data_IF_815743657063
#
_entry.id   IF_815743657063
#
_cell.length_a   1.000
_cell.length_b   1.000
_cell.length_c   1.000
_cell.angle_alpha   90.00
_cell.angle_beta   90.00
_cell.angle_gamma   90.00
#
_symmetry.space_group_name_H-M   'P 1'
#
loop_
_entity.id
_entity.type
_entity.pdbx_description
1 polymer ?
#
# COMPACT_ATOMS: atom_id res chain seq x y z
N UNK A 1 3.37 28.90 -0.81
CA UNK A 1 2.09 27.34 -0.76
C UNK A 1 2.29 26.37 -1.52
N UNK A 2 3.30 25.72 -1.20
CA UNK A 2 3.02 24.48 -2.04
C UNK A 2 1.60 23.71 -1.88
N UNK A 3 0.98 23.76 -3.02
CA UNK A 3 -0.11 22.56 -2.86
C UNK A 3 0.52 21.39 -3.08
N UNK A 4 0.41 20.57 -1.83
CA UNK A 4 -0.10 19.21 -1.71
C UNK A 4 -0.23 18.17 -3.08
N UNK A 5 0.01 17.64 -3.86
CA UNK A 5 -0.48 16.50 -4.85
C UNK A 5 -1.17 15.89 -3.95
N UNK A 6 -2.99 15.67 -4.56
CA UNK A 6 -4.19 14.77 -3.81
C UNK A 6 -3.49 13.25 -3.55
N UNK A 7 -4.17 12.48 -3.27
CA UNK A 7 -3.97 10.95 -3.52
C UNK A 7 -4.27 10.90 -4.48
N UNK A 8 -5.68 11.46 -5.25
CA UNK A 8 -6.22 11.12 -6.88
C UNK A 8 -4.77 11.08 -7.78
N UNK A 9 -4.37 12.41 -7.84
CA UNK A 9 -3.41 13.07 -8.45
C UNK A 9 -1.91 12.04 -8.32
N UNK A 10 -1.37 11.86 -7.18
CA UNK A 10 -0.76 10.61 -6.82
C UNK A 10 -0.84 9.02 -8.17
N UNK A 11 -2.04 8.93 -7.56
CA UNK A 11 -2.41 7.53 -7.88
C UNK A 11 -2.64 7.13 -9.83
N UNK A 12 -2.42 8.91 -10.29
CA UNK A 12 -2.30 9.31 -12.01
C UNK A 12 -1.03 8.98 -12.49
N UNK A 13 -0.03 8.86 -11.36
CA UNK A 13 1.70 8.68 -11.29
C UNK A 13 1.92 7.75 -11.16
N UNK A 14 1.41 6.69 -10.54
CA UNK A 14 1.45 5.09 -9.98
C UNK A 14 1.63 4.12 -11.23
N UNK A 15 2.27 3.25 -11.08
CA UNK A 15 2.53 1.98 -12.51
C UNK A 15 0.78 1.46 -12.93
N UNK A 16 0.36 0.94 -13.86
CA UNK A 16 -0.94 0.46 -13.74
C UNK A 16 -1.17 -0.99 -13.50
N UNK A 17 -2.60 -1.35 -12.77
CA UNK A 17 -3.01 -2.45 -12.17
C UNK A 17 -3.61 -3.10 -12.93
N UNK A 18 -4.09 -2.77 -14.26
CA UNK A 18 -5.28 -3.47 -15.07
C UNK A 18 -4.88 -4.70 -14.85
N UNK A 19 -3.54 -5.12 -14.90
CA UNK A 19 -3.60 -7.05 -15.43
C UNK A 19 -3.19 -7.82 -14.12
N UNK A 20 -4.14 -7.15 -12.55
CA UNK A 20 -3.71 -7.79 -11.33
C UNK A 20 -5.41 -8.11 -11.10
N UNK A 21 -5.59 -9.34 -10.30
CA UNK A 21 -6.80 -9.26 -9.84
C UNK A 21 -6.29 -9.32 -8.09
N UNK A 22 -5.60 -9.68 -7.39
CA UNK A 22 -5.39 -8.62 -6.39
C UNK A 22 -3.30 -8.79 -6.06
N UNK A 23 -3.28 -8.43 -4.74
CA UNK A 23 -2.52 -8.45 -4.11
C UNK A 23 -2.41 -8.79 -2.58
N UNK A 24 -1.75 -10.67 -2.40
CA UNK A 24 -1.57 -10.92 -1.26
C UNK A 24 -0.18 -11.06 -0.25
N UNK A 25 -0.48 -9.85 0.96
CA UNK A 25 0.64 -9.41 1.40
C UNK A 25 1.05 -10.81 2.59
N UNK A 26 2.10 -10.88 2.11
CA UNK A 26 2.88 -12.37 3.56
C UNK A 26 3.91 -11.90 4.56
N UNK A 27 4.37 -12.31 5.22
CA UNK A 27 4.78 -12.34 6.27
C UNK A 27 6.35 -12.80 5.57
N UNK A 28 7.24 -12.46 6.46
CA UNK A 28 8.91 -13.02 6.64
C UNK A 28 8.79 -14.92 6.29
N UNK A 29 7.72 -15.58 6.90
CA UNK A 29 7.64 -16.52 7.04
C UNK A 29 6.72 -17.33 5.33
N UNK A 30 6.54 -16.00 4.43
CA UNK A 30 5.63 -16.64 3.31
C UNK A 30 4.25 -17.02 3.76
N UNK A 31 3.40 -16.44 5.03
CA UNK A 31 2.42 -16.44 5.82
C UNK A 31 1.45 -15.29 5.09
N UNK A 32 0.17 -15.48 4.29
CA UNK A 32 -1.03 -14.59 4.30
C UNK A 32 -1.55 -13.58 5.47
N UNK A 33 -1.00 -12.49 5.27
CA UNK A 33 -1.58 -11.34 6.28
C UNK A 33 -2.68 -10.54 5.54
N UNK A 34 -3.08 -10.39 4.90
CA UNK A 34 -4.23 -9.39 4.15
C UNK A 34 -3.91 -10.02 2.52
N UNK A 35 -5.45 -9.56 2.30
CA UNK A 35 -5.72 -9.73 0.13
C UNK A 35 -6.24 -8.45 0.30
N UNK A 36 -5.52 -8.05 -0.70
CA UNK A 36 -6.45 -6.55 -1.22
C UNK A 36 -6.75 -6.61 -2.78
N UNK A 37 -7.83 -7.37 -3.02
CA UNK A 37 -8.94 -7.13 -4.48
C UNK A 37 -8.43 -5.74 -4.74
N UNK A 38 -8.27 -5.56 -6.57
CA UNK A 38 -8.18 -4.81 -6.94
C UNK A 38 -10.02 -4.62 -7.89
N UNK A 39 -10.75 -3.93 -7.51
CA UNK A 39 -12.04 -3.54 -7.30
C UNK A 39 -11.98 -2.15 -6.61
N UNK A 40 -13.11 -1.41 -7.24
CA UNK A 40 -13.80 -0.45 -6.43
C UNK A 40 -14.16 -0.09 -5.23
N UNK A 41 -13.09 0.83 -4.58
CA UNK A 41 -12.76 1.09 -3.01
C UNK A 41 -11.37 0.54 -2.55
N UNK A 42 -10.73 -0.36 -3.08
CA UNK A 42 -9.15 -0.98 -2.75
C UNK A 42 -8.41 -0.90 -3.56
N UNK A 43 -9.03 -0.12 -4.85
CA UNK A 43 -7.77 -0.57 -6.39
C UNK A 43 -6.85 0.75 -6.31
N UNK A 44 -7.38 1.53 -5.33
CA UNK A 44 -6.02 2.43 -4.92
C UNK A 44 -4.98 2.27 -4.01
N UNK A 45 -5.40 1.40 -3.18
CA UNK A 45 -4.39 0.51 -2.31
C UNK A 45 -3.40 -0.47 -2.78
N UNK A 46 -3.96 -1.29 -3.96
CA UNK A 46 -3.71 -2.17 -5.06
C UNK A 46 -2.75 -1.35 -5.49
N UNK A 47 -2.68 -0.17 -5.98
CA UNK A 47 -2.11 0.76 -7.02
C UNK A 47 -0.32 1.11 -5.95
N UNK A 48 -0.78 1.88 -5.05
CA UNK A 48 0.26 1.67 -3.46
C UNK A 48 1.32 0.70 -3.27
N UNK A 49 0.65 -0.31 -3.33
CA UNK A 49 1.10 -1.40 -2.91
C UNK A 49 1.61 -2.33 -3.65
N UNK A 50 1.54 -2.29 -5.11
CA UNK A 50 1.99 -2.64 -6.35
C UNK A 50 3.33 -1.77 -7.00
N UNK A 51 3.16 -0.66 -6.41
CA UNK A 51 4.75 0.60 -6.64
C UNK A 51 5.53 0.48 -5.43
N UNK A 52 4.93 -0.03 -4.54
CA UNK A 52 6.37 0.05 -3.55
C UNK A 52 6.88 -1.66 -4.13
N UNK A 53 5.92 -2.26 -3.80
CA UNK A 53 6.79 -3.44 -4.45
C UNK A 53 7.89 -4.05 -5.89
N UNK A 54 7.08 -3.52 -6.80
CA UNK A 54 7.90 -2.74 -7.63
C UNK A 54 9.24 -1.88 -7.49
N UNK A 55 9.19 -1.45 -6.87
CA UNK A 55 10.59 -0.59 -6.37
C UNK A 55 11.07 -1.12 -5.59
N UNK A 56 10.80 -1.70 -4.09
CA UNK A 56 11.69 -1.59 -3.13
C UNK A 56 11.97 -3.71 -3.12
N UNK A 57 11.09 -3.90 -3.74
CA UNK A 57 10.99 -5.43 -4.03
C UNK A 57 10.25 -6.25 -2.56
N UNK A 58 9.87 -5.62 -1.48
CA UNK A 58 9.49 -5.59 -0.22
C UNK A 58 8.85 -4.60 0.44
N UNK A 59 8.45 -4.85 1.41
CA UNK A 59 7.66 -3.31 2.20
C UNK A 59 8.62 -3.08 3.70
N UNK A 60 9.56 -3.26 2.99
CA UNK A 60 10.05 -2.74 4.56
C UNK A 60 9.93 -1.14 5.17
N UNK A 61 10.50 -0.77 6.03
CA UNK A 61 10.30 0.47 6.87
C UNK A 61 10.43 1.90 6.23
N UNK A 62 11.65 1.19 5.11
CA UNK A 62 11.92 2.80 4.17
C UNK A 62 10.95 2.55 3.03
N UNK A 63 9.87 1.46 2.93
CA UNK A 63 9.30 1.35 1.56
C UNK A 63 7.59 2.03 2.38
N UNK A 64 7.62 1.79 3.49
CA UNK A 64 6.33 2.01 4.04
C UNK A 64 6.76 3.17 4.40
N UNK A 65 7.42 4.03 5.03
CA UNK A 65 7.20 5.18 4.88
C UNK A 65 7.34 6.11 3.65
N UNK A 66 7.39 5.63 2.49
CA UNK A 66 7.22 6.01 1.10
C UNK A 66 5.47 5.74 0.61
N UNK A 67 5.20 4.82 0.98
CA UNK A 67 3.94 4.35 1.07
C UNK A 67 3.10 5.33 1.77
N UNK A 68 3.43 5.55 2.86
CA UNK A 68 2.44 6.83 4.06
C UNK A 68 2.61 8.00 2.81
N UNK A 69 3.46 8.59 2.64
CA UNK A 69 3.88 9.60 1.73
C UNK A 69 2.96 9.71 -0.11
N UNK A 70 2.60 8.16 -0.14
CA UNK A 70 1.72 8.15 -1.60
C UNK A 70 0.31 8.38 -1.07
N UNK A 71 0.01 7.88 0.27
CA UNK A 71 -1.50 8.15 0.75
C UNK A 71 -1.86 9.64 0.46
N UNK A 72 -0.80 10.57 0.80
CA UNK A 72 -1.21 11.96 0.81
C UNK A 72 -1.89 12.20 2.11
N UNK A 73 -3.30 12.87 1.82
CA UNK A 73 -4.07 13.60 2.92
C UNK A 73 -4.50 12.14 3.43
N UNK A 74 -4.83 10.82 3.10
CA UNK A 74 -5.32 10.17 3.97
C UNK A 74 -4.48 9.37 5.16
N UNK A 75 -3.33 9.88 4.66
CA UNK A 75 -2.28 9.32 6.21
C UNK A 75 -2.45 10.16 7.19
N UNK A 76 -2.68 11.35 7.24
CA UNK A 76 -3.22 12.17 8.27
C UNK A 76 -4.03 11.59 8.89
N UNK A 77 -5.11 11.33 7.92
CA UNK A 77 -6.84 10.77 8.65
C UNK A 77 -6.83 9.16 9.47
N UNK A 78 -5.44 8.58 8.96
CA UNK A 78 -5.05 7.10 9.47
C UNK A 78 -4.43 7.56 10.96
N UNK A 79 -3.52 8.64 11.14
CA UNK A 79 -2.94 9.26 12.11
C UNK A 79 -4.23 9.43 13.59
N UNK A 80 -5.13 10.01 12.77
CA UNK A 80 -5.78 10.70 13.34
C UNK A 80 -6.90 9.39 13.68
N UNK A 81 -7.60 8.78 12.88
CA UNK A 81 -8.11 7.59 13.27
C UNK A 81 -7.82 5.95 13.18
N UNK A 82 -7.02 5.36 14.12
CA UNK A 82 -6.57 4.38 14.34
C UNK A 82 -7.36 3.08 13.77
N UNK A 83 -7.44 2.64 12.90
CA UNK A 83 -8.10 1.09 12.30
C UNK A 83 -9.19 1.55 11.13
N UNK A 84 -9.22 2.99 11.22
CA UNK A 84 -10.39 3.69 9.46
C UNK A 84 -9.40 3.34 8.43
N UNK A 85 -8.19 3.40 8.29
CA UNK A 85 -7.54 2.68 7.28
C UNK A 85 -6.82 1.50 7.14
N UNK A 86 -7.20 0.15 7.18
CA UNK A 86 -6.12 -1.02 7.72
C UNK A 86 -5.00 -1.35 6.54
N UNK A 87 -4.92 -0.42 5.42
CA UNK A 87 -4.04 -0.54 4.66
C UNK A 87 -2.87 0.76 5.04
N UNK A 88 -3.04 1.62 5.39
CA UNK A 88 -2.54 2.98 5.79
C UNK A 88 -1.92 2.76 7.48
N UNK A 89 -3.02 2.18 8.10
CA UNK A 89 -2.26 1.34 9.45
C UNK A 89 -1.16 0.57 9.37
N UNK A 90 -1.38 -0.10 8.56
CA UNK A 90 -0.48 -1.25 8.40
C UNK A 90 1.35 -1.03 7.74
N UNK A 91 1.32 0.13 7.08
CA UNK A 91 2.19 0.81 6.88
C UNK A 91 2.98 2.03 7.96
N UNK A 92 1.91 2.14 9.10
CA UNK A 92 2.41 3.16 9.95
C UNK A 92 2.77 1.90 10.73
N UNK A 93 2.23 0.74 11.10
CA UNK A 93 3.05 -0.45 12.25
C UNK A 93 4.35 -0.12 11.41
N UNK A 94 4.54 -0.40 9.95
CA UNK A 94 6.00 -1.40 9.61
C UNK A 94 7.28 0.21 9.81
N UNK A 95 6.64 1.61 9.29
CA UNK A 95 6.80 2.43 9.60
C UNK A 95 7.72 3.29 10.47
N UNK A 96 6.50 3.31 11.95
CA UNK A 96 6.51 3.82 12.88
C UNK A 96 6.46 2.90 14.15
N UNK A 97 6.17 1.89 13.91
CA UNK A 97 5.99 1.46 15.20
C UNK A 97 6.82 -0.05 15.40
N UNK A 98 7.57 -0.03 14.28
CA UNK A 98 8.64 -1.40 14.28
C UNK A 98 7.95 -2.81 14.16
N UNK A 99 6.76 -2.87 13.59
CA UNK A 99 6.45 -3.56 13.02
C UNK A 99 7.48 -4.88 11.44
N UNK A 100 7.10 -6.03 11.76
CA UNK A 100 7.89 -6.60 10.37
C UNK A 100 7.79 -6.35 9.38
N UNK A 101 8.42 -5.64 8.15
CA UNK A 101 8.34 -5.63 6.95
C UNK A 101 7.48 -7.07 6.02
N UNK A 102 6.83 -6.53 5.12
CA UNK A 102 6.08 -7.92 4.15
C UNK A 102 6.31 -7.67 3.01
N UNK A 103 6.30 -9.11 2.31
CA UNK A 103 6.44 -9.44 0.77
C UNK A 103 4.99 -9.15 0.31
N UNK A 104 5.03 -8.82 -0.84
CA UNK A 104 3.55 -9.36 -2.06
C UNK A 104 3.92 -10.26 -2.63
N UNK A 105 3.04 -11.29 -2.74
CA UNK A 105 2.37 -11.95 -4.06
C UNK A 105 0.70 -11.03 -5.21
N UNK A 106 1.40 -10.85 -6.37
CA UNK A 106 0.67 -10.52 -7.35
C UNK A 106 -0.52 -11.84 -7.72
N UNK A 107 -1.38 -11.74 -7.81
CA UNK A 107 -2.60 -13.01 -8.46
C UNK A 107 -2.95 -11.90 -9.79
N UNK A 108 -2.73 -12.75 -11.03
CA UNK A 108 -3.32 -11.88 -12.14
C UNK A 108 -4.93 -12.07 -12.42
N UNK A 109 -5.38 -11.16 -13.05
CA UNK A 109 -6.76 -11.36 -14.06
C UNK A 109 -6.48 -12.96 -14.92
N UNK A 110 -7.61 -13.42 -14.57
CA UNK A 110 -7.65 -14.83 -15.27
C UNK A 110 -6.77 -16.34 -14.66
N UNK A 111 -6.39 -16.24 -13.67
CA UNK A 111 -5.64 -17.08 -12.91
C UNK A 111 -6.34 -18.09 -12.22
#
# INVERSE_FOLDING_TARGET
MTTSASFKDILATLPDTAGIAALVLLDEHDEPQARLENQPGTAGSVKVYYALVQRFGHIDRTAAAEGLALYAEHTADARLNPGKHPNIDRLLAIAEAGAPGLKARLVLQGD
#
